data_IF_127825239774
#
_entry.id   IF_127825239774
#
_cell.length_a   1.000
_cell.length_b   1.000
_cell.length_c   1.000
_cell.angle_alpha   90.00
_cell.angle_beta   90.00
_cell.angle_gamma   90.00
#
_symmetry.space_group_name_H-M   'P 1'
#
loop_
_entity.id
_entity.type
_entity.pdbx_description
1 polymer ?
#
# COMPACT_ATOMS: atom_id res chain seq x y z
N UNK A 1 -5.40 -35.72 -16.98
CA UNK A 1 -6.48 -34.38 -16.07
C UNK A 1 -6.71 -33.08 -17.07
N UNK A 2 -8.27 -32.81 -16.85
CA UNK A 2 -8.01 -31.57 -18.10
C UNK A 2 -7.42 -30.28 -17.17
N UNK A 3 -6.55 -29.84 -17.69
CA UNK A 3 -6.37 -28.19 -17.16
C UNK A 3 -7.35 -27.36 -17.95
N UNK A 4 -8.37 -27.57 -17.40
CA UNK A 4 -9.19 -26.04 -17.68
C UNK A 4 -8.78 -24.69 -16.95
N UNK A 5 -8.72 -24.43 -18.15
CA UNK A 5 -7.72 -22.83 -18.08
C UNK A 5 -9.07 -22.29 -16.94
N UNK A 6 -8.56 -21.71 -15.71
CA UNK A 6 -9.48 -20.95 -15.22
C UNK A 6 -9.06 -19.35 -16.01
N UNK A 7 -8.63 -19.30 -16.08
CA UNK A 7 -8.46 -17.98 -16.51
C UNK A 7 -8.95 -17.02 -17.57
N UNK A 8 -9.65 -17.62 -18.31
CA UNK A 8 -10.74 -17.35 -19.37
C UNK A 8 -12.17 -17.44 -19.25
N UNK A 9 -12.34 -17.67 -17.98
CA UNK A 9 -13.80 -17.45 -17.95
C UNK A 9 -14.44 -16.26 -16.70
N UNK A 10 -13.44 -15.76 -15.95
CA UNK A 10 -13.68 -14.43 -15.16
C UNK A 10 -13.94 -13.36 -16.21
N UNK A 11 -15.47 -12.89 -16.30
CA UNK A 11 -15.50 -11.64 -16.82
C UNK A 11 -14.76 -10.39 -16.34
N UNK A 12 -14.26 -9.72 -17.37
CA UNK A 12 -13.43 -8.51 -16.64
C UNK A 12 -14.50 -6.91 -16.59
N UNK A 13 -15.29 -7.14 -17.36
CA UNK A 13 -16.58 -5.66 -17.95
C UNK A 13 -17.08 -5.47 -16.48
N UNK A 14 -17.23 -4.69 -16.06
CA UNK A 14 -18.26 -4.15 -14.82
C UNK A 14 -19.82 -4.68 -15.62
N UNK A 15 -19.74 -5.11 -16.65
CA UNK A 15 -21.62 -4.89 -17.81
C UNK A 15 -22.12 -6.20 -17.83
N UNK A 16 -21.05 -7.66 -17.36
CA UNK A 16 -21.36 -8.79 -17.26
C UNK A 16 -21.92 -9.15 -16.12
N UNK A 17 -23.31 -10.10 -16.79
CA UNK A 17 -23.96 -10.62 -15.41
C UNK A 17 -23.53 -11.41 -15.26
N UNK A 18 -22.90 -11.86 -13.79
CA UNK A 18 -22.07 -12.69 -13.04
C UNK A 18 -22.80 -13.61 -12.25
N UNK A 19 -24.45 -13.28 -12.43
CA UNK A 19 -25.41 -14.09 -11.53
C UNK A 19 -25.20 -15.59 -11.95
N UNK A 20 -24.72 -16.43 -13.22
CA UNK A 20 -24.35 -18.01 -13.68
C UNK A 20 -23.46 -18.02 -13.23
N UNK A 21 -22.39 -17.55 -12.74
CA UNK A 21 -21.49 -17.69 -12.39
C UNK A 21 -21.55 -18.20 -10.60
N UNK A 22 -21.98 -17.28 -10.17
CA UNK A 22 -22.21 -16.88 -8.61
C UNK A 22 -23.10 -18.05 -8.34
N UNK A 23 -24.41 -18.83 -9.12
CA UNK A 23 -24.88 -20.09 -9.07
C UNK A 23 -24.74 -20.96 -9.14
N UNK A 24 -23.37 -21.10 -10.16
CA UNK A 24 -22.64 -22.27 -10.35
C UNK A 24 -21.65 -22.57 -9.26
N UNK A 25 -20.89 -21.36 -8.38
CA UNK A 25 -20.37 -21.75 -7.60
C UNK A 25 -21.07 -21.93 -6.02
N UNK A 26 -22.55 -21.78 -5.93
CA UNK A 26 -23.03 -21.89 -4.73
C UNK A 26 -23.72 -23.57 -5.01
N UNK A 27 -24.33 -23.68 -6.79
CA UNK A 27 -24.54 -25.54 -6.41
C UNK A 27 -23.71 -26.06 -5.70
N UNK A 28 -22.29 -25.91 -6.17
CA UNK A 28 -21.21 -26.49 -5.92
C UNK A 28 -20.61 -26.80 -4.16
N UNK A 29 -21.12 -25.47 -3.62
CA UNK A 29 -20.78 -25.89 -2.22
C UNK A 29 -22.00 -26.25 -1.64
N UNK A 30 -23.10 -26.68 -2.35
CA UNK A 30 -24.20 -26.78 -1.56
C UNK A 30 -24.01 -27.97 -1.47
N UNK A 31 -23.88 -28.80 -3.01
CA UNK A 31 -24.07 -30.40 -3.63
C UNK A 31 -23.23 -31.06 -2.67
N UNK A 32 -22.10 -30.82 -1.55
CA UNK A 32 -21.38 -31.22 -0.76
C UNK A 32 -21.13 -32.68 -1.01
N UNK A 33 -20.41 -32.60 -1.94
CA UNK A 33 -19.92 -33.58 -2.66
C UNK A 33 -18.84 -34.71 -1.88
N UNK A 34 -18.30 -35.54 -1.23
CA UNK A 34 -17.14 -35.47 -0.41
C UNK A 34 -16.01 -35.54 -1.64
N UNK A 35 -16.16 -36.57 -2.75
CA UNK A 35 -15.51 -36.65 -3.70
C UNK A 35 -14.66 -35.74 -4.71
N UNK A 36 -15.59 -34.57 -5.08
CA UNK A 36 -15.35 -33.33 -5.31
C UNK A 36 -14.60 -32.38 -4.60
N UNK A 37 -15.13 -32.50 -2.92
CA UNK A 37 -14.39 -31.49 -2.19
C UNK A 37 -12.90 -32.04 -2.17
N UNK A 38 -12.55 -33.27 -2.07
CA UNK A 38 -11.39 -34.10 -1.91
C UNK A 38 -10.81 -33.64 -3.19
N UNK A 39 -10.81 -33.79 -4.44
CA UNK A 39 -10.18 -33.25 -5.29
C UNK A 39 -9.85 -32.04 -5.27
N UNK A 40 -10.70 -30.88 -4.66
CA UNK A 40 -10.46 -29.49 -4.79
C UNK A 40 -8.97 -29.25 -3.58
N UNK A 41 -9.33 -29.82 -2.28
CA UNK A 41 -8.05 -29.94 -1.60
C UNK A 41 -7.07 -30.26 -2.38
N UNK A 42 -6.52 -31.27 -2.52
CA UNK A 42 -5.33 -32.13 -3.74
C UNK A 42 -5.31 -31.09 -4.81
N UNK A 43 -5.84 -30.55 -5.44
CA UNK A 43 -5.65 -29.24 -6.38
C UNK A 43 -5.07 -27.92 -5.32
N UNK A 44 -5.79 -28.06 -4.94
CA UNK A 44 -5.16 -26.46 -3.76
C UNK A 44 -3.75 -27.00 -3.08
N UNK A 45 -3.72 -28.31 -2.52
CA UNK A 45 -2.02 -28.47 -1.68
C UNK A 45 -0.80 -28.62 -3.30
N UNK A 46 -1.13 -28.65 -4.56
CA UNK A 46 -0.52 -28.73 -5.58
C UNK A 46 -0.28 -27.83 -6.05
N UNK A 47 -1.05 -26.95 -6.38
CA UNK A 47 -0.78 -25.58 -6.18
C UNK A 47 0.29 -24.66 -5.52
N UNK A 48 -0.23 -25.00 -4.29
CA UNK A 48 0.78 -24.47 -2.83
C UNK A 48 1.91 -24.24 -3.26
N UNK A 49 2.21 -25.78 -3.50
CA UNK A 49 3.79 -26.36 -3.53
C UNK A 49 4.09 -26.29 -5.06
N UNK A 50 3.70 -26.01 -6.03
CA UNK A 50 3.81 -24.85 -6.94
C UNK A 50 4.13 -23.86 -6.83
N UNK A 51 3.60 -23.22 -6.27
CA UNK A 51 3.58 -21.89 -5.76
C UNK A 51 5.08 -21.44 -5.30
N UNK A 52 5.48 -22.49 -4.05
CA UNK A 52 6.48 -22.34 -3.28
C UNK A 52 7.52 -22.68 -4.27
N UNK A 53 7.68 -24.35 -4.96
CA UNK A 53 8.52 -24.42 -6.09
C UNK A 53 9.48 -23.46 -7.26
N UNK A 54 8.20 -22.47 -7.17
CA UNK A 54 8.37 -21.17 -8.27
C UNK A 54 8.91 -20.40 -7.75
N UNK A 55 8.95 -19.86 -6.27
CA UNK A 55 9.09 -18.67 -5.64
C UNK A 55 10.04 -19.06 -5.03
N UNK A 56 10.35 -19.99 -4.41
CA UNK A 56 11.71 -20.34 -3.07
C UNK A 56 12.59 -21.09 -3.65
N UNK A 57 11.98 -22.00 -4.35
CA UNK A 57 13.10 -22.87 -4.76
C UNK A 57 13.75 -22.93 -6.73
N UNK A 58 13.50 -22.08 -7.35
CA UNK A 58 13.99 -21.92 -8.38
C UNK A 58 14.12 -20.60 -9.23
N UNK A 59 13.38 -19.57 -8.66
CA UNK A 59 13.55 -18.41 -9.12
C UNK A 59 14.05 -17.44 -8.35
N UNK A 60 14.78 -16.69 -8.59
CA UNK A 60 15.33 -15.44 -8.58
C UNK A 60 14.56 -14.26 -8.44
N UNK A 61 13.27 -13.45 -7.90
CA UNK A 61 12.99 -12.98 -7.58
C UNK A 61 13.29 -11.28 -7.71
N UNK A 62 12.92 -11.07 -9.19
CA UNK A 62 13.36 -9.68 -9.82
C UNK A 62 12.49 -8.30 -9.55
N UNK A 63 10.89 -9.07 -9.38
CA UNK A 63 9.97 -7.85 -8.72
C UNK A 63 10.15 -7.45 -7.52
N UNK A 64 10.48 -5.91 -7.43
CA UNK A 64 11.18 -4.76 -6.10
C UNK A 64 9.41 -4.97 -5.35
N UNK A 65 8.03 -5.45 -5.74
CA UNK A 65 6.97 -5.48 -4.78
C UNK A 65 6.64 -6.78 -4.63
N UNK A 66 7.92 -7.83 -4.38
CA UNK A 66 7.91 -8.79 -3.80
C UNK A 66 8.96 -8.81 -2.37
N UNK A 67 8.62 -9.61 -1.50
CA UNK A 67 9.96 -9.71 -0.27
C UNK A 67 9.80 -11.36 -0.07
N UNK A 68 10.29 -11.95 1.07
CA UNK A 68 10.89 -12.91 1.85
C UNK A 68 10.35 -11.84 3.59
N UNK A 69 8.84 -13.08 3.82
CA UNK A 69 8.71 -12.69 5.15
C UNK A 69 9.35 -13.01 6.24
N UNK A 70 9.74 -12.24 7.32
CA UNK A 70 10.43 -13.15 8.08
C UNK A 70 9.50 -14.05 9.04
N UNK A 71 10.14 -15.55 9.13
CA UNK A 71 9.71 -16.63 9.64
C UNK A 71 8.67 -16.55 11.17
N UNK A 72 8.81 -15.74 11.63
CA UNK A 72 7.97 -15.35 13.50
C UNK A 72 6.87 -14.73 12.88
N UNK A 73 7.15 -13.58 12.16
CA UNK A 73 6.28 -12.66 11.53
C UNK A 73 4.97 -13.71 10.60
N UNK A 74 5.49 -14.39 9.99
CA UNK A 74 4.65 -15.76 9.03
C UNK A 74 3.73 -16.19 10.41
N UNK A 75 4.65 -17.02 11.22
CA UNK A 75 3.70 -18.05 11.59
C UNK A 75 2.68 -17.21 12.72
N UNK A 76 3.17 -16.07 12.96
CA UNK A 76 1.90 -15.10 13.92
C UNK A 76 0.53 -15.11 12.92
N UNK A 77 0.57 -15.64 11.60
CA UNK A 77 -0.76 -15.09 10.49
C UNK A 77 -1.22 -16.42 11.38
N UNK A 78 -0.93 -17.63 11.77
CA UNK A 78 -2.13 -18.77 11.85
C UNK A 78 -2.05 -18.83 13.08
N UNK A 79 -1.74 -17.74 14.23
CA UNK A 79 -1.62 -17.44 15.58
C UNK A 79 -3.29 -16.89 16.16
N UNK A 80 -4.44 -17.38 15.28
CA UNK A 80 -6.01 -16.88 15.44
C UNK A 80 -6.01 -15.69 16.18
N UNK A 81 -4.87 -14.57 15.60
CA UNK A 81 -4.89 -12.94 15.65
C UNK A 81 -5.90 -12.42 15.18
N UNK A 82 -6.01 -12.94 13.73
CA UNK A 82 -7.47 -12.58 12.63
C UNK A 82 -8.30 -13.08 12.44
N UNK A 83 -8.76 -13.63 13.27
CA UNK A 83 -10.35 -14.41 13.63
C UNK A 83 -10.68 -13.51 14.28
N UNK A 84 -10.76 -12.59 15.02
CA UNK A 84 -11.38 -11.77 15.58
C UNK A 84 -11.71 -10.29 15.43
N UNK A 85 -12.76 -10.18 15.89
CA UNK A 85 -13.35 -8.48 15.77
C UNK A 85 -12.09 -7.49 16.83
N UNK A 86 -11.70 -6.16 16.02
CA UNK A 86 -11.22 -5.33 17.23
C UNK A 86 -11.94 -4.18 17.40
N UNK A 87 -12.84 -4.07 16.98
CA UNK A 87 -13.49 -2.47 17.13
C UNK A 87 -12.96 -1.13 17.89
N UNK A 88 -12.98 -0.17 17.52
CA UNK A 88 -12.57 0.95 19.00
C UNK A 88 -11.25 1.10 18.53
N UNK A 89 -10.84 2.25 19.83
CA UNK A 89 -9.47 2.18 19.99
C UNK A 89 -9.29 1.77 20.95
N UNK A 90 -7.64 1.38 21.44
CA UNK A 90 -7.13 0.92 22.53
C UNK A 90 -7.26 1.43 24.28
N UNK A 91 -8.18 0.95 24.72
CA UNK A 91 -8.54 1.52 26.30
C UNK A 91 -10.18 1.63 26.20
N UNK A 92 -10.71 1.17 24.67
CA UNK A 92 -12.21 1.60 24.21
C UNK A 92 -12.87 0.70 23.36
N UNK A 93 -12.73 -0.23 23.49
CA UNK A 93 -13.10 -1.33 22.64
C UNK A 93 -14.79 -1.73 22.67
N UNK A 94 -14.94 -2.13 21.61
CA UNK A 94 -16.34 -2.47 22.11
C UNK A 94 -16.92 -3.92 22.48
N UNK A 95 -15.56 -4.49 21.80
CA UNK A 95 -15.89 -6.49 22.18
C UNK A 95 -15.11 -6.38 23.95
N UNK A 96 -15.75 -7.62 24.18
CA UNK A 96 -14.64 -7.57 25.62
C UNK A 96 -13.58 -8.94 25.32
N UNK A 97 -12.24 -8.71 26.03
CA UNK A 97 -11.11 -9.83 26.33
C UNK A 97 -10.20 -9.71 24.96
N UNK A 98 -10.46 -8.16 24.64
CA UNK A 98 -9.28 -7.63 23.57
C UNK A 98 -8.33 -7.04 24.53
N UNK A 99 -7.80 -7.17 25.59
CA UNK A 99 -6.80 -6.80 26.50
C UNK A 99 -5.52 -7.13 25.56
N UNK A 100 -5.82 -8.13 25.64
CA UNK A 100 -4.03 -8.40 24.98
C UNK A 100 -3.83 -7.85 23.34
N UNK A 101 -5.13 -7.94 22.46
CA UNK A 101 -5.15 -7.19 20.74
C UNK A 101 -4.76 -6.01 21.47
N UNK A 102 -5.13 -4.86 21.64
CA UNK A 102 -5.33 -3.80 22.47
C UNK A 102 -3.58 -3.08 22.70
N UNK A 103 -3.04 -4.32 23.50
CA UNK A 103 -1.85 -3.52 24.09
C UNK A 103 -0.82 -4.04 22.66
N UNK A 104 -1.07 -5.13 21.35
CA UNK A 104 -0.15 -5.55 20.83
C UNK A 104 -0.51 -4.29 19.69
N UNK A 105 -1.27 -3.57 19.50
CA UNK A 105 -1.94 -2.78 18.87
C UNK A 105 -0.84 -1.57 18.97
N UNK A 106 -0.92 -0.80 20.40
CA UNK A 106 -0.30 -0.16 20.92
C UNK A 106 1.33 -0.04 20.51
N UNK A 107 1.79 -1.04 20.82
CA UNK A 107 3.12 -1.93 20.89
C UNK A 107 3.32 -1.76 19.46
N UNK A 108 2.58 -1.67 18.47
CA UNK A 108 2.78 -1.96 16.97
C UNK A 108 3.02 -0.31 15.93
N UNK A 109 2.11 0.61 16.97
CA UNK A 109 1.96 1.83 16.95
C UNK A 109 3.18 2.46 17.25
N UNK A 110 3.66 2.48 18.84
CA UNK A 110 5.11 2.92 18.98
C UNK A 110 6.49 2.58 18.41
N UNK A 111 6.28 0.91 17.98
CA UNK A 111 7.58 0.25 17.25
C UNK A 111 7.87 0.97 15.54
N UNK A 112 6.45 1.27 15.32
CA UNK A 112 6.38 1.95 13.67
C UNK A 112 6.85 3.40 13.61
N UNK A 113 6.73 4.14 15.02
CA UNK A 113 6.65 5.49 15.49
C UNK A 113 8.05 5.48 15.44
N UNK A 114 8.64 4.95 16.49
CA UNK A 114 10.34 4.92 16.66
C UNK A 114 11.18 4.69 15.59
N UNK A 115 10.76 3.55 14.91
CA UNK A 115 11.36 2.92 13.56
C UNK A 115 11.67 4.19 12.77
N UNK A 116 10.41 4.52 12.33
CA UNK A 116 10.28 5.92 11.73
C UNK A 116 10.83 7.11 11.89
N UNK A 117 10.95 7.67 13.44
CA UNK A 117 11.49 9.09 13.73
C UNK A 117 10.40 9.87 13.58
N UNK A 118 8.77 9.11 14.03
CA UNK A 118 7.86 9.34 13.78
C UNK A 118 6.81 10.27 15.50
N UNK A 119 6.45 10.61 15.67
CA UNK A 119 5.35 10.91 16.45
C UNK A 119 4.08 9.91 16.39
N UNK A 120 3.32 10.33 15.60
CA UNK A 120 2.44 9.10 15.61
C UNK A 120 2.42 7.90 13.87
N UNK A 121 1.59 6.73 14.21
CA UNK A 121 1.56 5.46 13.24
C UNK A 121 0.26 5.05 13.65
N UNK A 122 -0.31 5.04 12.71
CA UNK A 122 -1.80 4.27 11.94
C UNK A 122 -1.18 2.78 11.47
N UNK A 123 -1.72 1.76 12.29
CA UNK A 123 -0.88 0.05 11.52
C UNK A 123 -2.03 -0.71 11.33
N UNK A 124 -3.43 0.52 11.31
CA UNK A 124 -4.31 -0.71 11.09
C UNK A 124 -5.09 -0.25 9.12
N UNK A 125 -4.06 -0.54 8.67
CA UNK A 125 -4.64 0.33 7.27
C UNK A 125 -4.31 -1.37 6.20
N UNK A 126 -5.35 -1.65 5.93
CA UNK A 126 -5.41 -2.98 5.44
C UNK A 126 -4.70 -3.13 3.69
N UNK A 127 -4.32 -1.66 3.36
CA UNK A 127 -3.26 -2.25 1.77
C UNK A 127 -2.87 -0.62 1.92
N UNK A 128 -1.48 -0.35 1.04
CA UNK A 128 -0.34 0.54 1.13
C UNK A 128 -1.36 1.69 0.18
N UNK A 129 -2.27 1.17 -0.71
CA UNK A 129 -3.48 1.79 -1.45
C UNK A 129 -4.78 2.93 -0.43
N UNK A 130 -5.18 1.61 0.26
CA UNK A 130 -5.70 2.73 1.38
C UNK A 130 -4.93 3.71 2.30
N UNK A 131 -3.81 3.49 2.23
CA UNK A 131 -2.92 4.47 3.65
C UNK A 131 -2.80 6.09 2.35
N UNK A 132 -2.38 5.88 1.13
CA UNK A 132 -3.00 6.72 0.29
C UNK A 132 -4.06 7.82 0.18
N UNK A 133 -5.00 6.62 -0.09
CA UNK A 133 -6.80 7.09 0.26
C UNK A 133 -6.76 7.86 1.92
N UNK A 134 -6.76 7.48 2.82
CA UNK A 134 -6.55 7.67 4.21
C UNK A 134 -6.03 9.27 4.20
N UNK A 135 -5.09 9.45 3.73
CA UNK A 135 -4.20 11.09 3.73
C UNK A 135 -4.96 11.40 2.54
N UNK A 136 -5.14 11.18 1.29
CA UNK A 136 -6.18 11.92 0.75
C UNK A 136 -7.28 12.87 1.52
N UNK A 137 -7.97 11.91 1.67
CA UNK A 137 -9.34 12.18 2.58
C UNK A 137 -8.93 13.05 4.12
N UNK A 138 -7.80 12.53 4.34
CA UNK A 138 -7.49 13.49 5.74
C UNK A 138 -6.91 15.06 5.33
N UNK A 139 -6.48 15.40 4.56
CA UNK A 139 -5.93 16.31 3.95
C UNK A 139 -6.38 17.15 2.76
N UNK A 140 -7.49 16.39 1.99
CA UNK A 140 -8.24 17.11 0.80
C UNK A 140 -9.94 17.06 0.72
N UNK A 141 -10.09 17.90 0.11
CA UNK A 141 -11.84 17.63 -0.48
C UNK A 141 -12.10 17.20 -1.94
N UNK A 142 -13.05 16.87 -2.02
CA UNK A 142 -13.04 16.59 -3.53
C UNK A 142 -13.21 17.44 -4.73
N UNK A 143 -12.57 17.86 -5.59
CA UNK A 143 -12.05 19.13 -6.04
C UNK A 143 -11.00 19.54 -5.92
N UNK A 144 -10.24 19.43 -5.03
CA UNK A 144 -9.00 19.82 -4.43
C UNK A 144 -7.37 19.43 -5.51
N UNK A 145 -6.69 20.19 -5.92
CA UNK A 145 -5.59 20.00 -7.05
C UNK A 145 -4.47 19.09 -5.97
N UNK A 146 -3.46 18.26 -6.47
CA UNK A 146 -2.41 17.90 -6.15
C UNK A 146 -1.81 17.70 -7.60
N UNK A 147 -0.50 17.66 -7.07
CA UNK A 147 1.10 17.73 -7.58
C UNK A 147 1.32 16.13 -7.29
N UNK A 148 1.44 15.31 -8.22
CA UNK A 148 2.03 13.84 -8.50
C UNK A 148 3.10 13.39 -9.43
N UNK A 149 4.36 12.53 -8.68
CA UNK A 149 5.21 12.00 -10.25
C UNK A 149 4.34 11.29 -10.87
N UNK A 150 4.90 11.74 -11.83
CA UNK A 150 4.10 11.09 -13.45
C UNK A 150 3.88 9.37 -13.30
N UNK A 151 2.82 8.96 -13.81
CA UNK A 151 2.91 7.23 -13.98
C UNK A 151 3.12 6.60 -15.07
N UNK A 152 4.62 7.55 -15.83
CA UNK A 152 5.51 6.81 -16.81
C UNK A 152 6.88 6.81 -16.68
N UNK A 153 6.67 7.24 -15.31
CA UNK A 153 8.13 7.20 -14.69
C UNK A 153 7.98 6.82 -12.85
N UNK A 154 7.43 5.71 -12.48
CA UNK A 154 7.11 5.41 -11.57
C UNK A 154 6.04 5.73 -10.63
N UNK A 155 4.88 6.78 -10.97
CA UNK A 155 4.06 7.49 -9.78
C UNK A 155 2.96 6.44 -9.77
N UNK A 156 2.73 5.99 -8.57
CA UNK A 156 1.59 4.68 -8.28
C UNK A 156 0.21 5.24 -9.08
N UNK A 157 -0.26 4.52 -9.29
CA UNK A 157 -1.51 4.41 -9.80
C UNK A 157 -2.77 5.57 -8.84
N UNK A 158 -2.45 4.88 -7.50
CA UNK A 158 -3.40 5.70 -6.24
C UNK A 158 -3.17 6.93 -6.47
N UNK A 159 -2.17 7.81 -6.85
CA UNK A 159 -2.05 8.97 -7.23
C UNK A 159 -2.78 9.53 -8.31
N UNK A 160 -3.27 9.12 -9.22
CA UNK A 160 -3.90 9.44 -10.49
C UNK A 160 -5.35 9.16 -10.80
N UNK A 161 -6.14 9.61 -11.69
CA UNK A 161 -7.38 9.34 -12.06
C UNK A 161 -8.48 7.97 -12.01
N UNK A 162 -7.69 6.72 -12.22
CA UNK A 162 -7.40 5.63 -11.73
C UNK A 162 -7.74 4.98 -11.21
N UNK A 163 -6.96 5.60 -9.78
CA UNK A 163 -6.99 5.02 -8.54
C UNK A 163 -7.64 5.68 -7.54
N UNK A 164 -7.03 6.00 -6.40
CA UNK A 164 -7.84 6.36 -5.23
C UNK A 164 -7.77 8.29 -5.00
N UNK A 165 -6.84 9.06 -5.59
CA UNK A 165 -6.81 10.17 -5.76
C UNK A 165 -8.38 10.89 -6.63
N UNK A 166 -8.55 9.60 -7.78
CA UNK A 166 -9.68 10.36 -8.66
C UNK A 166 -10.93 9.74 -8.33
N UNK A 167 -10.91 8.75 -7.46
CA UNK A 167 -12.05 8.25 -6.80
C UNK A 167 -12.69 9.02 -5.87
N UNK A 168 -11.90 9.21 -4.95
CA UNK A 168 -11.84 10.56 -3.68
C UNK A 168 -12.28 12.05 -5.07
N UNK A 169 -12.06 12.30 -5.81
CA UNK A 169 -12.27 13.52 -6.64
C UNK A 169 -11.29 14.46 -7.03
N UNK A 170 -10.14 13.80 -6.53
CA UNK A 170 -9.28 15.17 -6.46
C UNK A 170 -8.75 14.98 -8.47
N UNK A 171 -8.26 16.09 -8.83
CA UNK A 171 -7.64 16.60 -9.60
C UNK A 171 -6.07 16.36 -9.53
N UNK A 172 -5.27 15.27 -10.41
CA UNK A 172 -3.82 15.60 -10.51
C UNK A 172 -3.36 15.79 -11.21
N UNK A 173 -1.98 17.17 -11.08
CA UNK A 173 -0.90 17.29 -11.65
C UNK A 173 0.27 16.85 -11.89
N UNK A 174 0.56 16.57 -13.01
CA UNK A 174 1.84 15.79 -13.36
C UNK A 174 3.21 16.38 -12.70
N UNK A 175 3.90 15.69 -11.87
CA UNK A 175 4.75 16.67 -11.20
C UNK A 175 6.20 17.01 -12.46
N UNK A 176 6.76 17.94 -12.83
CA UNK A 176 7.59 17.96 -13.89
C UNK A 176 8.91 17.28 -13.45
N UNK A 177 9.81 16.66 -14.32
CA UNK A 177 10.90 15.55 -13.86
C UNK A 177 11.80 16.34 -14.73
N UNK A 178 13.70 16.04 -14.06
CA UNK A 178 14.21 16.19 -14.83
C UNK A 178 15.07 14.83 -15.24
N UNK A 179 15.17 14.39 -16.70
CA UNK A 179 14.94 12.80 -17.10
C UNK A 179 16.72 12.94 -17.06
N UNK A 180 17.65 13.95 -16.84
CA UNK A 180 18.98 13.29 -16.75
C UNK A 180 19.22 12.68 -15.57
N UNK A 181 18.60 13.68 -14.21
CA UNK A 181 19.32 13.42 -13.02
C UNK A 181 18.15 12.90 -12.31
N UNK A 182 17.24 11.77 -13.18
CA UNK A 182 16.64 10.86 -12.89
C UNK A 182 15.36 11.39 -11.90
N UNK A 183 15.17 12.89 -11.27
CA UNK A 183 14.59 13.46 -10.45
C UNK A 183 13.27 14.29 -10.29
N UNK A 184 12.35 14.66 -9.23
CA UNK A 184 11.76 16.02 -9.48
C UNK A 184 12.98 17.05 -10.44
N UNK A 185 12.11 18.06 -11.28
CA UNK A 185 12.63 19.60 -11.68
C UNK A 185 12.34 20.41 -10.32
N UNK A 186 13.12 20.68 -9.67
CA UNK A 186 12.64 21.33 -8.28
C UNK A 186 12.24 23.06 -9.06
N UNK A 187 12.82 23.93 -10.02
CA UNK A 187 12.67 25.41 -10.51
C UNK A 187 11.14 25.03 -11.28
N UNK A 188 11.10 23.82 -12.19
CA UNK A 188 9.91 23.73 -12.90
C UNK A 188 8.25 23.60 -11.83
N UNK A 189 9.02 22.51 -10.78
CA UNK A 189 7.62 22.25 -9.64
C UNK A 189 7.67 23.89 -8.68
N UNK A 190 8.28 24.52 -8.59
CA UNK A 190 8.14 25.94 -7.91
C UNK A 190 7.07 26.59 -8.76
N UNK A 191 7.49 26.44 -9.90
CA UNK A 191 6.33 27.40 -11.03
C UNK A 191 5.05 26.98 -11.20
N UNK A 192 5.07 25.67 -11.14
CA UNK A 192 3.71 24.48 -11.48
C UNK A 192 2.71 24.96 -9.90
N UNK A 193 4.02 24.90 -9.08
CA UNK A 193 3.07 24.96 -8.06
C UNK A 193 2.64 26.51 -7.84
N UNK A 194 3.46 27.37 -7.92
CA UNK A 194 2.90 28.77 -7.65
C UNK A 194 1.47 28.86 -9.01
N UNK A 195 1.32 27.96 -9.93
CA UNK A 195 0.45 28.58 -10.72
C UNK A 195 -0.83 27.35 -10.43
N UNK A 196 -0.83 26.45 -9.62
CA UNK A 196 -1.83 25.54 -9.59
C UNK A 196 -2.49 25.63 -8.40
N UNK A 197 -1.68 26.03 -6.93
CA UNK A 197 -2.08 26.20 -6.04
C UNK A 197 -2.75 24.72 -5.48
N UNK A 198 -1.71 23.88 -5.14
CA UNK A 198 -2.27 22.27 -5.00
C UNK A 198 -2.51 22.79 -3.39
N UNK A 199 -3.18 21.37 -2.93
CA UNK A 199 -3.41 21.01 -1.63
C UNK A 199 -2.53 19.95 -1.15
N UNK A 200 -1.83 19.53 -1.77
CA UNK A 200 -0.89 18.44 -1.31
C UNK A 200 0.05 18.48 -2.85
N UNK A 201 1.13 18.13 -2.33
CA UNK A 201 2.55 17.82 -3.47
C UNK A 201 2.68 15.77 -2.91
N UNK A 202 3.34 15.03 -3.51
CA UNK A 202 3.54 13.99 -3.17
C UNK A 202 4.83 13.62 -4.03
N UNK A 203 5.35 12.88 -3.19
CA UNK A 203 7.11 12.29 -3.85
C UNK A 203 7.05 10.84 -3.47
N UNK A 204 8.30 10.61 -4.16
CA UNK A 204 8.58 9.17 -3.91
C UNK A 204 7.42 8.16 -4.80
N UNK A 205 7.32 6.94 -5.07
CA UNK A 205 6.70 6.15 -5.91
C UNK A 205 7.63 4.26 -6.08
N UNK A 206 6.91 4.12 -7.51
CA UNK A 206 8.04 2.64 -7.70
C UNK A 206 9.02 2.64 -8.36
N UNK A 207 9.56 3.14 -9.17
CA UNK A 207 10.73 3.81 -9.74
C UNK A 207 11.78 4.26 -8.79
N UNK A 208 12.60 4.43 -7.87
CA UNK A 208 13.85 5.02 -6.48
C UNK A 208 14.87 4.39 -7.12
N UNK A 209 15.84 5.68 -8.43
CA UNK A 209 17.35 4.88 -8.53
C UNK A 209 18.04 5.91 -7.37
N UNK A 210 17.67 7.26 -7.35
CA UNK A 210 18.60 8.08 -5.78
C UNK A 210 17.46 8.82 -5.17
N UNK A 211 18.06 9.00 -4.27
CA UNK A 211 17.06 9.90 -3.14
C UNK A 211 16.45 10.92 -3.89
N UNK A 212 14.98 11.22 -3.00
CA UNK A 212 14.30 12.13 -3.44
C UNK A 212 14.78 13.87 -2.88
N UNK A 213 14.85 14.84 -3.57
CA UNK A 213 14.96 16.17 -2.66
C UNK A 213 13.94 16.79 -2.15
N UNK A 214 13.98 15.97 -0.71
CA UNK A 214 12.41 16.06 0.19
C UNK A 214 12.71 17.55 0.87
N UNK A 215 13.38 17.88 1.01
CA UNK A 215 13.98 19.26 1.86
C UNK A 215 13.36 20.42 0.62
N UNK A 216 13.78 20.52 -0.63
CA UNK A 216 13.81 21.14 -1.78
C UNK A 216 12.15 21.13 -1.99
N UNK A 217 11.46 20.21 -2.16
CA UNK A 217 9.84 20.00 -2.29
C UNK A 217 9.17 20.19 -1.05
N UNK A 218 9.36 20.44 0.08
CA UNK A 218 8.69 20.73 1.30
C UNK A 218 8.79 21.95 1.39
N UNK A 219 10.37 22.46 0.88
CA UNK A 219 10.66 24.21 0.97
C UNK A 219 8.93 24.83 0.01
N UNK A 220 9.00 24.58 -1.29
CA UNK A 220 7.99 24.97 -2.14
C UNK A 220 6.62 24.54 -1.66
N UNK A 221 6.45 22.99 -0.69
CA UNK A 221 5.29 23.16 -0.23
C UNK A 221 5.06 24.54 0.80
N UNK A 222 5.40 24.87 1.19
CA UNK A 222 5.36 25.78 2.71
C UNK A 222 5.16 27.13 1.66
N UNK A 223 5.78 27.47 1.07
CA UNK A 223 5.61 28.55 -0.10
C UNK A 223 4.10 28.56 -0.80
N UNK A 224 3.70 27.58 -1.23
CA UNK A 224 1.83 27.64 -1.61
C UNK A 224 1.33 27.02 -0.59
N UNK A 225 1.19 27.18 0.74
CA UNK A 225 0.58 26.24 1.66
C UNK A 225 -0.14 24.82 1.60
N UNK A 226 0.31 24.56 0.92
CA UNK A 226 0.45 23.19 0.57
C UNK A 226 0.95 22.01 1.53
N UNK A 227 0.73 20.63 1.73
CA UNK A 227 1.10 19.46 2.27
C UNK A 227 1.61 19.33 1.28
N UNK A 228 3.29 18.08 2.17
CA UNK A 228 3.90 17.15 1.64
C UNK A 228 3.75 15.83 1.93
N UNK A 229 3.43 14.79 1.17
CA UNK A 229 3.30 13.20 1.32
C UNK A 229 4.22 13.08 0.97
N UNK A 230 4.83 11.89 1.11
CA UNK A 230 6.00 10.78 0.74
C UNK A 230 5.82 9.22 0.67
N UNK A 231 5.52 8.81 -0.36
CA UNK A 231 4.92 7.53 -0.71
C UNK A 231 6.01 6.72 -0.58
N UNK A 232 6.24 6.22 0.51
CA UNK A 232 7.64 5.15 0.76
C UNK A 232 7.45 3.85 0.40
N UNK A 233 6.37 3.17 -0.13
CA UNK A 233 5.74 2.09 -0.78
C UNK A 233 6.87 0.73 -0.93
N UNK A 234 7.76 1.68 -2.11
CA UNK A 234 9.37 0.36 -2.14
C UNK A 234 10.57 1.19 -1.30
N UNK A 235 10.04 1.89 -0.31
CA UNK A 235 11.85 2.30 0.08
C UNK A 235 11.12 2.20 1.65
N UNK A 236 10.29 1.78 2.07
CA UNK A 236 9.75 1.83 3.47
C UNK A 236 10.90 1.09 4.20
N UNK A 237 11.63 -0.07 4.05
CA UNK A 237 13.40 -0.76 3.90
C UNK A 237 14.23 0.35 4.48
N UNK A 238 14.32 0.73 3.47
CA UNK A 238 15.84 0.87 3.60
C UNK A 238 15.42 2.56 4.26
N UNK A 239 14.33 3.09 4.55
CA UNK A 239 14.45 4.03 5.67
C UNK A 239 14.67 3.58 6.98
N UNK A 240 13.42 2.45 6.99
CA UNK A 240 14.01 1.52 8.49
C UNK A 240 15.13 0.93 8.86
N UNK A 241 15.82 0.90 7.19
CA UNK A 241 17.63 -0.14 7.78
C UNK A 241 18.12 1.64 7.88
N UNK A 242 17.73 2.66 7.76
CA UNK A 242 18.63 4.18 7.94
C UNK A 242 20.13 3.78 6.29
N UNK A 243 19.14 3.10 5.55
CA UNK A 243 20.19 3.52 4.35
C UNK A 243 19.90 4.40 3.19
N UNK A 244 18.62 4.86 3.56
CA UNK A 244 18.24 6.26 2.86
C UNK A 244 18.20 7.73 3.80
N UNK A 245 17.87 8.61 3.48
CA UNK A 245 17.87 9.56 4.59
C UNK A 245 16.18 9.73 4.80
N UNK A 246 15.47 9.94 6.04
CA UNK A 246 14.27 9.54 6.04
C UNK A 246 13.26 11.06 5.95
N UNK A 247 12.08 11.11 4.91
CA UNK A 247 11.66 11.88 4.63
C UNK A 247 11.32 12.62 5.73
N UNK A 248 10.66 12.38 6.73
CA UNK A 248 9.89 12.79 8.07
C UNK A 248 10.83 14.14 8.46
N UNK A 249 11.99 13.21 8.48
CA UNK A 249 13.21 14.13 9.07
C UNK A 249 13.94 15.37 8.21
N UNK A 250 13.76 15.29 6.38
CA UNK A 250 13.73 16.30 5.60
C UNK A 250 12.52 17.30 5.15
N UNK A 251 11.43 16.91 6.48
CA UNK A 251 10.13 17.60 6.23
C UNK A 251 9.24 17.54 5.50
N UNK A 252 8.88 16.20 5.53
CA UNK A 252 7.62 15.53 4.78
C UNK A 252 6.66 15.62 5.88
N UNK A 253 5.12 15.85 5.70
CA UNK A 253 4.55 15.62 7.16
C UNK A 253 4.21 14.51 7.28
N UNK A 254 3.39 14.15 5.93
CA UNK A 254 3.33 12.56 6.13
C UNK A 254 4.01 11.56 5.60
N UNK A 255 4.37 10.00 5.94
CA UNK A 255 4.42 9.30 5.05
C UNK A 255 3.85 8.24 5.07
N UNK A 256 3.40 7.52 3.95
CA UNK A 256 2.67 6.32 3.64
C UNK A 256 3.27 5.38 2.98
N UNK A 257 3.10 3.80 3.18
CA UNK A 257 4.06 2.61 3.13
C UNK A 257 2.97 1.24 2.81
N UNK A 258 3.93 0.33 2.70
CA UNK A 258 3.02 -0.84 2.15
C UNK A 258 3.98 -1.84 2.59
N UNK A 259 3.64 -2.65 3.95
CA UNK A 259 4.03 -3.66 4.58
C UNK A 259 5.14 -4.92 3.94
N UNK A 260 4.11 -5.30 2.87
CA UNK A 260 4.74 -5.89 2.04
C UNK A 260 5.93 -6.15 1.61
N UNK A 261 6.27 -5.39 1.12
CA UNK A 261 6.83 -4.84 0.22
C UNK A 261 8.46 -4.83 0.86
N UNK A 262 9.82 -4.02 0.76
CA UNK A 262 10.90 -3.90 1.39
C UNK A 262 11.06 -3.90 2.77
N UNK A 263 9.68 -3.41 3.46
CA UNK A 263 9.18 -3.25 5.35
C UNK A 263 9.32 -5.03 5.78
N UNK A 264 9.19 -6.14 4.48
CA UNK A 264 9.16 -7.78 4.45
C UNK A 264 7.97 -7.72 5.69
N UNK A 265 6.94 -7.53 6.05
CA UNK A 265 5.87 -7.80 6.47
C UNK A 265 4.76 -8.44 5.94
N UNK A 266 3.50 -8.56 6.03
CA UNK A 266 2.39 -9.08 5.71
C UNK A 266 1.60 -8.18 4.31
N UNK A 267 1.03 -8.39 4.11
CA UNK A 267 -0.02 -7.43 2.95
C UNK A 267 -0.91 -6.74 3.91
N UNK A 268 -0.44 -5.34 3.70
CA UNK A 268 -1.42 -4.14 4.66
C UNK A 268 -0.61 -2.94 4.20
N UNK A 269 -1.23 -1.68 5.13
CA UNK A 269 -0.47 -0.38 4.98
C UNK A 269 -0.13 0.36 6.55
N UNK A 270 0.93 1.24 5.95
CA UNK A 270 1.12 2.31 7.47
C UNK A 270 0.94 3.35 7.05
N UNK A 271 0.74 4.40 8.00
CA UNK A 271 1.15 5.93 7.54
C UNK A 271 1.63 6.32 8.72
N UNK A 272 2.56 7.02 9.08
CA UNK A 272 3.69 7.31 9.56
C UNK A 272 3.81 9.20 9.62
N UNK A 273 3.29 10.22 10.72
CA UNK A 273 3.12 11.71 10.87
C UNK A 273 4.24 12.03 11.79
N UNK A 274 4.10 13.50 12.14
CA UNK A 274 5.01 14.37 13.14
C UNK A 274 3.60 15.31 13.43
#
# INVERSE_FOLDING_TARGET
PPTRRVRNELPVSPTSDTTPLIDGLLAKVTDNDPEETREWRESLDALIAENHRLHDQRGLHLNPASNVMNPRAEALLSQHLGTRASLGYPGDKYEVGLDAIEQIEVMAAELAAEVFGARHAEVRVASGALSNLYVFMATCQAGDTIIAPPADIGGHVTHHQPGAAGWFGLRTVAAPIDAAAYSIDIDALRRLAHQVKPKLITAGGSLNLFEHPVADVRAIADEVGALLMFDAAHLSGMFAGHAWKNPLAEGAHVMTMRTYKSLGGRAGGLIVTN
#
